data_IF_168209537345
#
_entry.id   IF_168209537345
#
_cell.length_a   1.000
_cell.length_b   1.000
_cell.length_c   1.000
_cell.angle_alpha   90.00
_cell.angle_beta   90.00
_cell.angle_gamma   90.00
#
_symmetry.space_group_name_H-M   'P 1'
#
loop_
_entity.id
_entity.type
_entity.pdbx_description
1 polymer ?
#
# COMPACT_ATOMS: atom_id res chain seq x y z
N UNK A 1 0.24 20.65 -46.11
CA UNK A 1 0.17 19.39 -45.74
C UNK A 1 -1.26 18.79 -45.89
N UNK A 2 -1.61 17.57 -46.40
CA UNK A 2 -3.11 16.99 -46.49
C UNK A 2 -3.35 15.70 -46.31
N UNK A 3 -3.32 15.59 -45.08
CA UNK A 3 -3.55 14.24 -44.41
C UNK A 3 -4.80 13.36 -44.90
N UNK A 4 -4.37 12.53 -45.95
CA UNK A 4 -5.84 11.68 -46.52
C UNK A 4 -6.22 11.00 -45.37
N UNK A 5 -7.29 10.12 -45.60
CA UNK A 5 -8.44 9.59 -45.17
C UNK A 5 -7.80 8.52 -44.93
N UNK A 6 -7.62 8.04 -45.89
CA UNK A 6 -6.36 6.80 -45.62
C UNK A 6 -5.49 6.79 -45.02
N UNK A 7 -4.54 8.06 -44.74
CA UNK A 7 -3.21 7.98 -44.22
C UNK A 7 -3.81 7.96 -42.44
N UNK A 8 -4.94 8.59 -42.00
CA UNK A 8 -5.56 9.01 -40.76
C UNK A 8 -5.88 7.56 -40.18
N UNK A 9 -6.76 6.23 -41.25
CA UNK A 9 -6.78 5.38 -41.26
C UNK A 9 -5.72 3.86 -40.63
N UNK A 10 -4.26 4.58 -41.55
CA UNK A 10 -3.54 3.39 -40.85
C UNK A 10 -3.06 3.71 -40.46
N UNK A 11 -2.62 5.54 -39.82
CA UNK A 11 -1.76 5.67 -38.29
C UNK A 11 -2.84 5.59 -37.04
N UNK A 12 -4.22 5.51 -37.17
CA UNK A 12 -4.78 5.37 -36.41
C UNK A 12 -4.47 3.84 -35.72
N UNK A 13 -4.73 2.78 -36.49
CA UNK A 13 -4.76 1.15 -37.04
C UNK A 13 -3.04 1.31 -35.97
N UNK A 14 -2.21 1.66 -36.69
CA UNK A 14 -0.70 1.60 -36.13
C UNK A 14 -0.49 1.99 -34.75
N UNK A 15 -1.07 3.07 -34.27
CA UNK A 15 -0.88 3.47 -33.27
C UNK A 15 -1.87 2.65 -32.14
N UNK A 16 -3.08 2.20 -32.33
CA UNK A 16 -3.66 1.02 -31.68
C UNK A 16 -2.57 -0.54 -31.75
N UNK A 17 -2.70 -0.67 -32.48
CA UNK A 17 -1.68 -1.58 -32.44
C UNK A 17 -0.42 -1.56 -31.75
N UNK A 18 0.28 -0.50 -31.58
CA UNK A 18 1.75 -0.43 -30.95
C UNK A 18 1.52 -0.32 -29.50
N UNK A 19 0.01 0.77 -29.14
CA UNK A 19 -0.35 0.20 -27.40
C UNK A 19 -0.74 -0.85 -27.15
N UNK A 20 -1.31 -1.57 -28.04
CA UNK A 20 -1.82 -3.22 -27.46
C UNK A 20 -0.50 -4.54 -26.92
N UNK A 21 0.48 -4.37 -27.41
CA UNK A 21 1.38 -5.27 -27.72
C UNK A 21 2.54 -4.36 -26.77
N UNK A 22 2.74 -3.30 -26.07
CA UNK A 22 3.63 -3.08 -24.78
C UNK A 22 3.07 -3.47 -23.47
N UNK A 23 3.61 -4.40 -22.71
CA UNK A 23 3.34 -4.95 -21.81
C UNK A 23 3.03 -3.90 -21.01
N UNK A 24 2.17 -4.23 -20.47
CA UNK A 24 1.53 -2.93 -19.14
C UNK A 24 2.50 -3.40 -18.23
N UNK A 25 3.55 -2.58 -18.03
CA UNK A 25 4.11 -3.08 -16.55
C UNK A 25 3.57 -1.87 -15.61
N UNK A 26 2.73 -2.90 -14.52
CA UNK A 26 2.35 -2.60 -13.38
C UNK A 26 3.23 -2.30 -12.50
N UNK A 27 3.79 -0.37 -12.32
CA UNK A 27 5.47 -0.47 -12.16
C UNK A 27 4.40 -0.50 -10.22
N UNK A 28 4.68 -1.60 -9.83
CA UNK A 28 4.98 -2.18 -8.48
C UNK A 28 5.87 -0.45 -8.05
N UNK A 29 4.81 0.05 -7.24
CA UNK A 29 6.02 1.15 -6.51
C UNK A 29 7.27 1.01 -5.73
N UNK A 30 8.16 1.74 -6.22
CA UNK A 30 9.36 1.31 -5.98
C UNK A 30 9.54 1.15 -4.01
N UNK A 31 9.46 -0.29 -3.62
CA UNK A 31 9.22 -0.82 -2.64
C UNK A 31 10.39 0.17 -1.77
N UNK A 32 9.62 1.19 -1.17
CA UNK A 32 10.55 2.23 -0.59
C UNK A 32 10.29 1.64 1.20
N UNK A 33 11.67 1.24 1.55
CA UNK A 33 12.07 0.89 3.01
C UNK A 33 10.86 1.18 4.17
N UNK A 34 9.80 0.57 3.89
CA UNK A 34 9.30 0.69 5.00
C UNK A 34 9.48 -0.43 5.96
N UNK A 35 10.02 -0.47 6.63
CA UNK A 35 10.16 -1.79 7.51
C UNK A 35 8.68 -2.16 8.07
N UNK A 36 8.75 -3.70 8.01
CA UNK A 36 7.54 -4.15 8.82
C UNK A 36 7.38 -3.65 10.38
N UNK A 37 6.70 -3.28 10.61
CA UNK A 37 6.74 -2.73 12.22
C UNK A 37 6.38 -3.97 13.00
N UNK A 38 7.22 -4.81 13.39
CA UNK A 38 7.11 -5.72 14.72
C UNK A 38 6.48 -5.22 15.94
N UNK A 39 5.47 -5.63 15.98
CA UNK A 39 5.15 -5.54 17.52
C UNK A 39 5.72 -6.03 18.49
N UNK A 40 5.63 -5.11 20.08
CA UNK A 40 6.56 -6.40 20.87
C UNK A 40 5.75 -7.27 21.00
N UNK A 41 6.15 -8.88 21.95
CA UNK A 41 5.51 -9.32 22.16
C UNK A 41 4.64 -8.91 23.63
N UNK A 42 3.35 -9.63 23.45
CA UNK A 42 2.86 -9.80 25.01
C UNK A 42 2.57 -10.95 25.74
N UNK A 43 2.83 -11.43 26.77
CA UNK A 43 2.57 -12.84 27.37
C UNK A 43 2.42 -12.73 28.60
N UNK A 44 1.48 -13.91 28.83
CA UNK A 44 1.05 -13.83 30.44
C UNK A 44 2.08 -14.43 31.17
N UNK A 45 2.98 -13.63 31.63
CA UNK A 45 4.09 -14.99 32.45
C UNK A 45 3.68 -14.81 33.75
N UNK A 46 3.17 -16.36 33.90
CA UNK A 46 3.27 -17.05 35.19
C UNK A 46 1.21 -16.82 35.56
N UNK A 47 0.48 -16.61 34.73
CA UNK A 47 -0.90 -16.19 34.89
C UNK A 47 -0.85 -15.02 35.14
N UNK A 48 -0.09 -13.63 34.93
CA UNK A 48 -0.22 -13.07 35.02
C UNK A 48 -1.50 -11.78 34.32
N UNK A 49 -2.27 -10.98 34.37
CA UNK A 49 -3.22 -10.59 33.17
C UNK A 49 -2.26 -9.84 32.21
N UNK A 50 -2.86 -9.61 31.17
CA UNK A 50 -2.12 -8.69 29.88
C UNK A 50 -3.73 -7.61 29.98
N UNK A 51 -2.77 -6.21 30.12
CA UNK A 51 -3.35 -5.43 30.05
C UNK A 51 -3.76 -4.93 28.73
N UNK A 52 -4.67 -4.80 28.12
CA UNK A 52 -5.13 -4.00 26.80
C UNK A 52 -5.89 -3.12 26.96
N UNK A 53 -5.24 -1.57 26.87
CA UNK A 53 -6.06 -0.30 26.77
C UNK A 53 -6.29 -0.21 25.59
N UNK A 54 -7.72 -0.11 24.67
CA UNK A 54 -8.38 0.32 23.53
C UNK A 54 -7.96 1.80 23.74
N UNK A 55 -7.67 2.47 22.83
CA UNK A 55 -7.31 4.24 22.79
C UNK A 55 -7.31 4.61 21.28
N UNK A 56 -7.45 5.73 21.07
CA UNK A 56 -7.39 7.04 20.11
C UNK A 56 -5.13 6.75 19.96
N UNK A 57 -5.05 6.88 18.52
CA UNK A 57 -3.60 6.59 18.51
C UNK A 57 -3.48 6.94 17.21
N UNK A 58 -1.98 7.55 16.80
CA UNK A 58 -1.56 8.11 15.17
C UNK A 58 -0.76 7.03 14.67
N UNK A 59 -1.18 6.90 12.79
CA UNK A 59 -0.27 5.94 12.76
C UNK A 59 -0.50 5.94 10.73
N UNK A 60 0.91 6.03 10.47
CA UNK A 60 1.55 6.14 8.93
C UNK A 60 1.46 5.21 8.18
N UNK A 61 0.32 4.79 7.37
CA UNK A 61 -0.18 3.70 6.47
C UNK A 61 1.64 3.73 5.29
N UNK A 62 1.47 4.90 4.53
CA UNK A 62 2.37 4.86 3.25
C UNK A 62 3.06 6.17 4.02
N UNK A 63 4.69 6.61 4.07
CA UNK A 63 5.25 7.33 4.14
C UNK A 63 4.92 8.05 5.58
N UNK A 64 5.43 9.43 5.71
CA UNK A 64 5.39 10.05 6.53
C UNK A 64 3.73 10.63 6.97
N UNK A 65 3.08 10.66 6.72
CA UNK A 65 1.55 11.15 7.11
C UNK A 65 0.77 10.13 8.03
N UNK A 66 0.15 10.64 9.21
CA UNK A 66 -0.32 10.33 10.31
C UNK A 66 -1.87 9.95 10.30
N UNK A 67 -2.63 8.96 9.99
CA UNK A 67 -3.70 9.10 10.53
C UNK A 67 -3.92 8.86 11.80
N UNK A 68 -5.53 9.26 12.37
CA UNK A 68 -5.74 9.01 13.51
C UNK A 68 -6.54 7.87 13.01
N UNK A 69 -6.29 6.46 14.37
CA UNK A 69 -6.56 5.20 13.82
C UNK A 69 -7.19 4.49 15.37
N UNK A 70 -7.51 3.48 15.62
CA UNK A 70 -7.95 2.85 16.95
C UNK A 70 -6.67 1.64 17.22
N UNK A 71 -6.75 1.66 17.95
CA UNK A 71 -6.09 0.15 18.59
C UNK A 71 -5.41 0.32 20.04
N UNK A 72 -4.81 -0.87 20.37
CA UNK A 72 -4.11 -1.03 21.24
C UNK A 72 -3.06 -1.07 22.20
N UNK A 73 -3.31 -0.49 23.17
CA UNK A 73 -1.75 0.10 23.92
C UNK A 73 -0.97 1.07 22.75
N UNK A 74 -1.41 2.07 22.36
CA UNK A 74 -1.26 2.92 21.64
C UNK A 74 -0.87 2.66 20.35
N UNK A 75 -1.05 1.43 19.96
CA UNK A 75 -0.16 1.31 18.59
C UNK A 75 -1.74 0.84 17.60
N UNK A 76 -1.29 1.21 16.04
CA UNK A 76 -2.53 1.01 15.32
C UNK A 76 -2.64 -0.39 15.47
N UNK A 77 -3.64 -1.17 15.51
CA UNK A 77 -4.19 -2.71 15.94
C UNK A 77 -3.74 -2.97 17.28
N UNK A 78 -3.16 -4.03 17.28
CA UNK A 78 -2.79 -4.60 18.75
C UNK A 78 -1.62 -5.34 18.79
N UNK A 79 -0.77 -6.01 19.82
CA UNK A 79 0.09 -6.94 19.68
C UNK A 79 -0.59 -8.42 19.89
N UNK A 80 0.57 -9.00 18.86
CA UNK A 80 0.17 -10.76 18.75
C UNK A 80 0.18 -11.15 20.44
N UNK A 81 -0.76 -12.00 20.69
CA UNK A 81 -0.75 -13.14 21.90
C UNK A 81 0.22 -14.37 21.16
N UNK A 82 0.64 -15.03 22.67
CA UNK A 82 1.28 -15.99 22.80
C UNK A 82 0.61 -17.38 24.08
#
# INVERSE_FOLDING_TARGET
MSFSRRQFLQLSAAAVAGTTLLPQVAQAEERGENPLPVPPLLESRRGQPLFLTLQSSHWAFSGGNKAPVWGFNGRYLGRPYE
#
